data_IF_752038222256
#
_entry.id   IF_752038222256
#
_cell.length_a   1.000
_cell.length_b   1.000
_cell.length_c   1.000
_cell.angle_alpha   90.00
_cell.angle_beta   90.00
_cell.angle_gamma   90.00
#
_symmetry.space_group_name_H-M   'P 1'
#
loop_
_entity.id
_entity.type
_entity.pdbx_description
1 polymer ?
#
# COMPACT_ATOMS: atom_id res chain seq x y z
N UNK A 1 21.44 -6.45 13.33
CA UNK A 1 22.92 -6.67 13.84
C UNK A 1 23.17 -6.06 14.71
N UNK A 2 23.96 -5.61 15.68
CA UNK A 2 24.51 -5.06 16.69
C UNK A 2 26.17 -4.47 16.31
N UNK A 3 26.43 -3.33 16.23
CA UNK A 3 27.00 -2.37 15.78
C UNK A 3 28.36 -2.78 16.54
N UNK A 4 28.76 -3.92 17.31
CA UNK A 4 29.65 -4.47 18.12
C UNK A 4 29.71 -5.76 17.81
N UNK A 5 29.01 -6.36 17.15
CA UNK A 5 29.73 -7.85 16.34
C UNK A 5 30.47 -7.72 15.45
N UNK A 6 30.29 -6.79 14.95
CA UNK A 6 31.08 -7.29 13.33
C UNK A 6 32.49 -6.29 14.35
N UNK A 7 32.38 -5.29 14.65
CA UNK A 7 33.67 -4.89 15.15
C UNK A 7 34.34 -5.54 16.24
N UNK A 8 33.59 -6.47 16.84
CA UNK A 8 34.74 -7.20 17.68
C UNK A 8 35.06 -8.80 16.66
N UNK A 9 33.87 -9.19 15.94
CA UNK A 9 34.34 -10.43 15.34
C UNK A 9 35.83 -9.70 14.45
N UNK A 10 36.40 -8.68 13.88
CA UNK A 10 37.41 -7.55 13.17
C UNK A 10 38.57 -8.12 14.25
N UNK A 11 38.05 -8.03 15.71
CA UNK A 11 39.25 -7.80 16.63
C UNK A 11 39.54 -9.41 17.13
N UNK A 12 38.65 -10.26 16.84
CA UNK A 12 38.85 -11.68 17.36
C UNK A 12 39.54 -12.68 16.21
N UNK A 13 39.75 -11.81 15.21
CA UNK A 13 40.19 -12.82 13.91
C UNK A 13 41.85 -12.68 13.73
N UNK A 14 42.10 -11.62 14.20
CA UNK A 14 43.69 -11.28 13.84
C UNK A 14 44.73 -11.76 15.05
N UNK A 15 45.10 -12.96 15.59
CA UNK A 15 46.17 -13.32 16.03
C UNK A 15 46.25 -14.90 15.25
N UNK A 16 46.97 -14.96 13.99
CA UNK A 16 48.44 -16.40 14.02
C UNK A 16 48.99 -15.71 13.22
N UNK A 17 50.36 -15.16 13.16
CA UNK A 17 50.99 -15.30 12.13
C UNK A 17 52.44 -16.34 12.46
N UNK A 18 52.48 -17.22 11.80
CA UNK A 18 53.96 -18.39 11.81
C UNK A 18 54.71 -17.68 10.90
N UNK A 19 56.03 -16.89 12.16
CA UNK A 19 57.09 -16.77 10.67
C UNK A 19 58.31 -16.76 11.91
N UNK A 20 59.21 -17.74 12.36
CA UNK A 20 59.83 -17.38 13.13
C UNK A 20 61.48 -16.74 12.36
N UNK A 21 61.51 -15.22 12.58
CA UNK A 21 63.32 -15.11 12.23
C UNK A 21 63.84 -14.48 13.68
N UNK A 22 64.87 -14.56 13.52
CA UNK A 22 65.59 -13.55 15.22
C UNK A 22 66.03 -12.07 14.99
N UNK A 23 65.51 -11.92 15.83
CA UNK A 23 66.68 -10.24 16.01
C UNK A 23 66.42 -9.26 15.77
N UNK A 24 65.97 -8.18 16.32
CA UNK A 24 65.75 -6.85 16.83
C UNK A 24 64.67 -6.34 17.99
N UNK A 25 64.92 -5.53 18.68
CA UNK A 25 63.84 -5.07 19.39
C UNK A 25 63.37 -3.73 18.93
N UNK A 26 61.83 -3.81 18.37
CA UNK A 26 60.91 -3.22 17.59
C UNK A 26 59.54 -3.36 18.85
N UNK A 27 59.91 -1.91 19.18
CA UNK A 27 58.48 -1.74 20.50
C UNK A 27 57.26 -1.89 19.54
N UNK A 28 56.56 -2.85 20.00
CA UNK A 28 55.46 -3.09 19.43
C UNK A 28 54.34 -2.17 19.89
N UNK A 29 54.30 -0.84 19.73
CA UNK A 29 52.89 -0.50 20.82
C UNK A 29 51.98 -1.17 20.10
N UNK A 30 51.16 -2.13 21.23
CA UNK A 30 49.42 -2.71 20.92
C UNK A 30 48.78 -1.56 20.38
N UNK A 31 48.65 -1.60 19.42
CA UNK A 31 47.31 -1.11 18.84
C UNK A 31 46.22 -1.47 19.49
N UNK A 32 45.52 -1.67 20.47
CA UNK A 32 44.62 -2.22 21.49
C UNK A 32 43.19 -1.25 20.19
N UNK A 33 42.62 -2.21 19.29
CA UNK A 33 41.19 -1.20 18.88
C UNK A 33 40.69 -0.62 19.56
N UNK A 34 40.03 0.61 20.01
CA UNK A 34 40.06 1.15 20.73
C UNK A 34 38.27 0.94 20.86
N UNK A 35 37.93 0.50 21.82
CA UNK A 35 36.44 -0.15 21.88
C UNK A 35 35.76 1.52 22.00
N UNK A 36 35.16 2.04 21.39
CA UNK A 36 34.49 3.66 21.42
C UNK A 36 32.93 3.41 22.08
N UNK A 37 32.71 4.22 23.13
CA UNK A 37 31.65 3.71 23.95
C UNK A 37 30.34 4.23 23.19
N UNK A 38 29.04 4.31 23.47
CA UNK A 38 28.06 3.95 22.95
C UNK A 38 27.78 5.64 23.03
N UNK A 39 28.24 6.88 24.23
CA UNK A 39 28.30 7.86 24.76
C UNK A 39 28.96 8.81 24.01
N UNK A 40 29.97 8.58 23.17
CA UNK A 40 30.63 9.14 22.15
C UNK A 40 30.19 8.75 20.52
N UNK A 41 29.74 7.66 20.27
CA UNK A 41 29.05 7.54 18.87
C UNK A 41 27.98 8.46 18.75
N UNK A 42 27.61 9.09 17.47
CA UNK A 42 26.72 10.08 16.81
C UNK A 42 25.39 9.51 16.79
N UNK A 43 25.66 8.12 16.66
CA UNK A 43 24.58 7.32 15.57
C UNK A 43 23.20 7.08 17.50
N UNK A 44 24.14 7.21 18.77
CA UNK A 44 23.23 6.92 19.72
C UNK A 44 22.57 8.47 20.29
N UNK A 45 22.40 9.42 19.32
CA UNK A 45 22.05 10.60 19.68
C UNK A 45 20.73 10.77 18.64
N UNK A 46 21.41 10.99 17.26
CA UNK A 46 20.36 10.94 15.91
C UNK A 46 20.07 10.12 15.68
N UNK A 47 20.15 8.40 15.88
CA UNK A 47 19.02 7.30 15.13
C UNK A 47 17.68 7.02 16.10
N UNK A 48 17.55 7.38 17.68
CA UNK A 48 16.76 7.22 18.61
C UNK A 48 15.81 8.79 18.13
N UNK A 49 16.29 9.76 17.78
CA UNK A 49 15.49 11.37 17.34
C UNK A 49 14.54 10.84 16.29
N UNK A 50 15.48 9.98 15.02
CA UNK A 50 14.73 9.76 13.91
C UNK A 50 13.70 9.03 14.07
N UNK A 51 13.90 7.79 15.05
CA UNK A 51 12.57 6.48 14.78
C UNK A 51 11.63 7.22 15.70
N UNK A 52 12.20 8.21 16.77
CA UNK A 52 10.58 8.90 17.30
C UNK A 52 9.73 9.08 16.40
N UNK A 53 11.03 10.23 15.69
CA UNK A 53 9.80 10.90 14.43
C UNK A 53 9.21 10.41 13.54
N UNK A 54 9.62 8.81 13.14
CA UNK A 54 9.16 7.42 12.19
C UNK A 54 7.92 7.15 13.20
N UNK A 55 7.85 7.11 14.13
CA UNK A 55 6.64 6.61 15.53
C UNK A 55 5.82 7.35 14.98
N UNK A 56 6.35 8.72 15.69
CA UNK A 56 5.26 9.57 15.56
C UNK A 56 4.47 10.14 14.61
N UNK A 57 5.32 10.35 12.68
CA UNK A 57 4.80 10.31 11.40
C UNK A 57 4.02 9.54 11.26
N UNK A 58 4.12 8.27 11.80
CA UNK A 58 3.96 6.52 11.25
C UNK A 58 2.33 6.24 11.90
N UNK A 59 2.74 6.68 13.12
CA UNK A 59 1.32 6.05 14.19
C UNK A 59 0.27 7.06 13.49
N UNK A 60 0.31 8.77 13.61
CA UNK A 60 -0.58 9.53 13.11
C UNK A 60 -1.25 9.42 11.73
N UNK A 61 -0.04 9.22 11.04
CA UNK A 61 -0.16 9.19 9.64
C UNK A 61 -1.29 7.40 8.99
N UNK A 62 -0.37 6.53 9.31
CA UNK A 62 -1.07 5.67 9.09
C UNK A 62 -2.60 5.20 9.69
N UNK A 63 -2.51 6.03 11.28
CA UNK A 63 -3.79 5.81 11.98
C UNK A 63 -5.06 6.33 11.38
N UNK A 64 -4.47 7.50 10.56
CA UNK A 64 -5.14 8.33 10.41
C UNK A 64 -5.71 7.67 8.90
N UNK A 65 -4.61 7.27 7.97
CA UNK A 65 -5.71 6.47 6.90
C UNK A 65 -6.81 5.35 7.21
N UNK A 66 -6.39 4.56 8.33
CA UNK A 66 -7.24 3.68 8.99
C UNK A 66 -8.47 4.03 9.20
N UNK A 67 -8.77 5.73 10.09
CA UNK A 67 -9.61 6.00 10.17
C UNK A 67 -10.75 6.73 9.16
N UNK A 68 -9.78 7.48 8.12
CA UNK A 68 -10.09 7.83 6.83
C UNK A 68 -11.06 6.57 6.15
N UNK A 69 -10.29 5.48 6.00
CA UNK A 69 -11.39 3.93 5.67
C UNK A 69 -12.93 3.54 5.81
N UNK A 70 -12.59 3.70 7.22
CA UNK A 70 -13.30 3.31 8.10
C UNK A 70 -14.84 4.39 8.62
N UNK A 71 -14.32 5.12 8.31
CA UNK A 71 -15.55 6.66 8.68
C UNK A 71 -15.96 7.20 7.28
N UNK A 72 -15.30 7.24 6.51
CA UNK A 72 -16.21 7.34 5.07
C UNK A 72 -16.32 6.14 4.20
N UNK A 73 -17.68 5.81 3.99
CA UNK A 73 -18.04 4.96 3.03
C UNK A 73 -17.87 5.19 1.54
N UNK A 74 -17.96 6.33 1.22
CA UNK A 74 -17.34 6.56 -0.09
C UNK A 74 -15.92 6.52 -0.54
N UNK A 75 -15.41 6.50 0.76
CA UNK A 75 -13.88 6.18 0.59
C UNK A 75 -13.50 4.52 -0.02
N UNK A 76 -14.35 3.76 0.61
CA UNK A 76 -14.32 2.22 0.29
C UNK A 76 -14.13 1.38 -1.22
N UNK A 77 -13.49 1.72 -1.70
CA UNK A 77 -13.24 1.01 -2.68
C UNK A 77 -12.02 0.48 -3.59
N UNK A 78 -11.77 -0.42 -4.13
CA UNK A 78 -10.92 -1.03 -4.53
C UNK A 78 -9.26 -0.85 -4.00
N UNK A 79 -8.65 0.70 -5.13
CA UNK A 79 -7.40 1.16 -5.03
C UNK A 79 -7.25 1.29 -3.03
N UNK A 80 -8.50 2.15 -2.57
CA UNK A 80 -8.38 2.69 -1.02
C UNK A 80 -8.28 1.00 -0.18
N UNK A 81 -8.62 -0.08 -0.26
CA UNK A 81 -8.87 -1.22 0.64
C UNK A 81 -7.50 -1.69 0.05
N UNK A 82 -6.50 -1.69 -0.69
CA UNK A 82 -5.40 -1.88 -0.52
C UNK A 82 -4.30 -0.90 0.26
N UNK A 83 -4.95 0.43 0.11
CA UNK A 83 -4.18 1.36 0.97
C UNK A 83 -4.24 1.53 2.40
N UNK A 84 -5.83 0.67 2.84
CA UNK A 84 -5.89 0.28 4.03
C UNK A 84 -5.15 -0.80 4.49
N UNK A 85 -5.10 -1.85 3.70
CA UNK A 85 -4.13 -3.25 3.67
C UNK A 85 -2.22 -2.45 4.48
N UNK A 86 -2.14 -1.56 3.40
CA UNK A 86 -0.90 -1.06 3.44
C UNK A 86 -0.70 -0.11 4.73
N UNK A 87 -1.66 0.78 5.38
CA UNK A 87 -1.55 1.04 6.46
C UNK A 87 -1.38 -0.09 7.46
N UNK A 88 -2.22 -0.89 7.65
CA UNK A 88 -2.21 -1.60 9.00
C UNK A 88 -1.25 -2.75 9.29
N UNK A 89 -0.70 -2.66 7.86
CA UNK A 89 0.90 -3.49 7.84
C UNK A 89 2.07 -2.16 8.54
N UNK A 90 1.80 -1.20 8.12
CA UNK A 90 3.04 -0.56 8.70
C UNK A 90 2.72 0.04 10.18
N UNK A 91 1.29 -0.14 10.75
CA UNK A 91 1.13 0.25 12.09
C UNK A 91 1.31 -1.10 12.70
N UNK A 92 1.59 -2.50 12.15
CA UNK A 92 2.31 -3.62 13.09
C UNK A 92 3.57 -2.92 12.91
N UNK A 93 4.30 -2.88 12.25
CA UNK A 93 5.72 -2.58 12.07
C UNK A 93 6.25 -1.41 13.17
N UNK A 94 5.29 -0.43 12.68
CA UNK A 94 5.89 0.74 13.98
C UNK A 94 5.56 0.62 15.07
N UNK A 95 4.50 -0.26 15.89
CA UNK A 95 4.09 -0.12 16.85
C UNK A 95 5.11 -1.35 17.89
N UNK A 96 5.35 -2.38 16.75
CA UNK A 96 5.95 -3.95 17.18
C UNK A 96 7.53 -3.57 17.37
N UNK A 97 8.22 -3.13 16.39
CA UNK A 97 9.59 -2.95 16.17
C UNK A 97 9.73 -1.57 16.30
N UNK A 98 9.33 -0.57 15.61
CA UNK A 98 10.22 1.23 16.20
C UNK A 98 10.61 1.42 17.50
N UNK A 99 9.98 1.39 18.42
CA UNK A 99 10.43 1.11 19.90
C UNK A 99 11.62 0.34 20.24
N UNK A 100 11.18 -0.41 19.95
CA UNK A 100 12.59 -1.65 20.85
C UNK A 100 13.74 -1.79 19.64
N UNK A 101 13.34 -1.20 18.57
CA UNK A 101 14.54 -1.15 17.60
C UNK A 101 15.52 -0.31 18.17
N UNK A 102 14.58 0.64 18.40
CA UNK A 102 15.52 1.84 18.60
C UNK A 102 16.66 2.39 19.61
N UNK A 103 16.15 1.56 20.74
CA UNK A 103 16.77 1.73 21.59
C UNK A 103 18.27 -0.02 21.66
N UNK A 104 18.15 -0.43 20.69
CA UNK A 104 19.65 -1.08 20.26
C UNK A 104 20.94 0.07 19.92
N UNK A 105 20.41 0.99 19.53
CA UNK A 105 21.43 2.23 19.58
C UNK A 105 22.00 3.17 20.65
N UNK A 106 21.21 2.68 22.04
CA UNK A 106 21.89 3.30 23.26
C UNK A 106 21.97 2.22 24.65
N UNK A 107 21.89 1.36 24.19
CA UNK A 107 22.16 0.03 24.83
C UNK A 107 23.53 -1.04 24.22
N UNK A 108 24.16 -1.45 25.12
CA UNK A 108 25.60 -2.45 24.78
C UNK A 108 24.51 -3.54 24.49
N UNK A 109 23.71 -4.46 25.21
CA UNK A 109 22.97 -6.05 25.27
C UNK A 109 21.38 -5.83 24.72
N UNK A 110 21.31 -6.43 23.60
CA UNK A 110 19.69 -6.62 23.77
C UNK A 110 18.77 -6.64 25.14
N UNK A 111 17.92 -5.96 25.37
CA UNK A 111 17.16 -5.86 26.89
C UNK A 111 15.79 -6.34 26.78
N UNK A 112 15.15 -6.96 25.66
CA UNK A 112 13.70 -7.15 25.37
C UNK A 112 13.32 -8.80 25.17
N UNK A 113 14.38 -9.69 25.66
CA UNK A 113 14.10 -11.14 25.75
C UNK A 113 13.66 -11.59 24.32
N UNK A 114 13.50 -12.60 23.85
CA UNK A 114 13.31 -13.56 22.60
C UNK A 114 11.91 -13.04 22.10
N UNK A 115 11.28 -13.01 23.03
CA UNK A 115 9.41 -13.03 22.21
C UNK A 115 9.73 -11.71 21.67
N UNK A 116 10.18 -10.47 21.96
CA UNK A 116 9.96 -9.15 21.71
C UNK A 116 11.02 -9.22 20.48
N UNK A 117 11.77 -9.91 20.29
CA UNK A 117 13.17 -10.25 19.17
C UNK A 117 12.20 -11.27 17.86
N UNK A 118 11.79 -12.12 18.42
CA UNK A 118 10.97 -12.81 17.00
C UNK A 118 9.10 -12.01 16.12
N UNK A 119 8.84 -11.00 17.52
CA UNK A 119 7.85 -10.47 17.25
C UNK A 119 8.24 -9.49 16.30
N UNK A 120 9.60 -8.75 16.67
CA UNK A 120 9.76 -7.77 15.73
C UNK A 120 10.46 -8.14 14.67
N UNK A 121 11.56 -8.70 14.49
CA UNK A 121 11.50 -9.72 12.96
C UNK A 121 10.01 -10.07 12.00
N UNK A 122 9.66 -10.80 12.91
CA UNK A 122 8.82 -11.60 12.27
C UNK A 122 7.75 -10.37 11.72
N UNK A 123 7.31 -9.05 12.39
CA UNK A 123 6.46 -8.02 11.69
C UNK A 123 7.23 -7.02 10.79
N UNK A 124 8.47 -7.06 10.83
CA UNK A 124 9.36 -6.37 9.11
C UNK A 124 9.17 -7.07 8.33
N UNK A 125 9.55 -8.67 8.56
CA UNK A 125 9.12 -9.43 7.48
C UNK A 125 7.93 -9.28 6.43
N UNK A 126 6.33 -9.52 7.48
CA UNK A 126 5.52 -9.50 7.06
C UNK A 126 5.06 -8.20 6.30
N UNK A 127 5.20 -6.76 6.76
CA UNK A 127 5.29 -5.20 6.57
C UNK A 127 6.25 -5.26 5.28
N UNK A 128 7.26 -5.78 5.00
CA UNK A 128 7.90 -5.48 3.61
C UNK A 128 7.12 -6.55 2.68
N UNK A 129 6.26 -7.75 2.88
CA UNK A 129 5.89 -8.41 2.12
C UNK A 129 4.40 -7.75 1.51
N UNK A 130 3.85 -8.05 2.71
CA UNK A 130 2.62 -6.83 2.35
C UNK A 130 2.21 -5.60 1.59
N UNK A 131 3.92 -4.90 1.75
CA UNK A 131 4.16 -3.66 1.04
C UNK A 131 4.48 -4.24 -0.60
N UNK A 132 5.15 -4.93 -0.70
CA UNK A 132 5.41 -5.17 -2.38
C UNK A 132 4.33 -5.66 -2.62
N UNK A 133 3.52 -7.02 -2.43
CA UNK A 133 2.71 -7.61 -3.09
C UNK A 133 1.22 -6.78 -3.06
N UNK A 134 1.17 -5.78 -2.27
CA UNK A 134 0.04 -4.75 -2.44
C UNK A 134 0.42 -4.14 -3.75
N UNK A 135 1.48 -3.26 -3.59
CA UNK A 135 1.58 -2.46 -5.20
C UNK A 135 1.62 -3.24 -6.05
N UNK A 136 2.48 -4.63 -5.76
CA UNK A 136 2.28 -5.67 -7.10
C UNK A 136 0.60 -5.68 -7.61
N UNK A 137 -0.27 -5.47 -6.64
CA UNK A 137 -1.72 -6.01 -6.79
C UNK A 137 -2.37 -4.80 -7.07
N UNK A 138 -1.96 -3.23 -6.98
CA UNK A 138 -2.53 -2.29 -6.80
C UNK A 138 -2.14 -1.86 -8.72
N UNK A 139 -0.66 -2.34 -8.95
CA UNK A 139 0.00 -2.27 -11.01
C UNK A 139 -0.79 -2.74 -11.85
N UNK A 140 -1.24 -3.93 -11.48
CA UNK A 140 -1.72 -5.26 -11.92
C UNK A 140 -3.52 -4.74 -12.14
N UNK A 141 -3.92 -4.26 -11.15
CA UNK A 141 -5.38 -3.57 -10.79
C UNK A 141 -5.13 -2.10 -11.96
N UNK A 142 -4.65 -1.28 -12.14
CA UNK A 142 -4.20 -0.40 -13.02
C UNK A 142 -3.81 -0.79 -14.30
N UNK A 143 -3.32 -1.93 -14.78
CA UNK A 143 -3.09 -2.33 -15.85
C UNK A 143 -4.34 -3.08 -16.55
N UNK A 144 -4.78 -3.83 -15.69
CA UNK A 144 -6.48 -4.20 -16.56
C UNK A 144 -7.42 -3.07 -16.81
N UNK A 145 -6.66 -2.01 -15.43
CA UNK A 145 -8.35 -0.90 -16.00
C UNK A 145 -7.97 0.02 -17.12
N UNK A 146 -6.89 -0.53 -17.75
CA UNK A 146 -6.29 1.01 -19.00
C UNK A 146 -6.17 -0.05 -20.09
N UNK A 147 -5.17 -1.74 -20.15
CA UNK A 147 -5.67 -1.89 -21.14
C UNK A 147 -6.40 -2.63 -21.90
N UNK A 148 -7.37 -3.20 -20.98
CA UNK A 148 -8.79 -3.43 -21.00
C UNK A 148 -9.90 -2.96 -20.05
N UNK A 149 -10.35 -2.14 -20.82
CA UNK A 149 -11.21 -1.61 -20.04
C UNK A 149 -12.80 -2.04 -20.30
N UNK A 150 -12.85 -3.18 -21.60
CA UNK A 150 -14.42 -3.51 -21.82
C UNK A 150 -14.34 -4.80 -21.04
N UNK A 151 -13.88 -5.25 -20.94
CA UNK A 151 -13.70 -6.93 -19.97
C UNK A 151 -13.80 -6.58 -18.49
N UNK A 152 -13.26 -5.24 -18.08
CA UNK A 152 -13.18 -5.02 -16.80
C UNK A 152 -14.55 -4.49 -16.46
N UNK A 153 -15.35 -3.45 -17.30
CA UNK A 153 -16.48 -3.01 -17.10
C UNK A 153 -17.38 -4.29 -16.97
N UNK A 154 -17.51 -5.66 -17.82
CA UNK A 154 -18.33 -7.06 -17.89
C UNK A 154 -17.79 -7.49 -16.28
N UNK A 155 -17.20 -7.40 -15.71
CA UNK A 155 -16.25 -8.23 -14.81
C UNK A 155 -16.74 -7.42 -13.50
N UNK A 156 -16.77 -6.07 -13.87
CA UNK A 156 -17.55 -5.01 -12.30
C UNK A 156 -18.43 -4.53 -12.39
N UNK A 157 -19.76 -5.62 -13.23
CA UNK A 157 -21.45 -5.49 -13.65
C UNK A 157 -22.10 -5.89 -12.11
N UNK A 158 -21.18 -5.96 -11.09
CA UNK A 158 -21.51 -6.15 -9.76
C UNK A 158 -20.44 -5.48 -8.87
N UNK A 159 -20.50 -4.23 -8.42
CA UNK A 159 -19.38 -3.61 -6.67
C UNK A 159 -19.18 -4.57 -6.24
N UNK A 160 -20.17 -5.39 -5.72
CA UNK A 160 -20.24 -6.36 -4.65
C UNK A 160 -19.21 -7.63 -5.37
N UNK A 161 -19.11 -7.90 -6.46
CA UNK A 161 -18.39 -9.04 -6.92
C UNK A 161 -16.66 -8.62 -6.93
N UNK A 162 -16.40 -7.40 -7.50
CA UNK A 162 -15.27 -6.65 -7.34
C UNK A 162 -14.55 -6.83 -5.81
N UNK A 163 -15.36 -6.17 -4.73
CA UNK A 163 -15.11 -6.12 -3.68
C UNK A 163 -14.66 -7.25 -2.91
N UNK A 164 -15.62 -8.15 -3.01
CA UNK A 164 -15.35 -9.67 -2.99
C UNK A 164 -13.77 -10.11 -3.01
N UNK A 165 -13.34 -10.12 -4.52
CA UNK A 165 -11.73 -10.34 -5.29
C UNK A 165 -11.31 -9.61 -4.33
N UNK A 166 -11.28 -8.31 -4.31
CA UNK A 166 -10.23 -7.24 -4.02
C UNK A 166 -10.15 -7.54 -2.29
N UNK A 167 -11.14 -8.35 -2.00
CA UNK A 167 -10.50 -8.64 -0.08
C UNK A 167 -9.96 -9.92 0.05
N UNK A 168 -10.29 -10.90 -0.79
CA UNK A 168 -9.89 -12.32 -0.87
C UNK A 168 -8.20 -12.06 -1.69
N UNK A 169 -7.65 -10.88 -2.22
CA UNK A 169 -6.70 -10.63 -2.73
C UNK A 169 -5.57 -10.54 -1.61
N UNK A 170 -6.60 -9.24 -0.86
CA UNK A 170 -6.03 -8.77 -0.12
C UNK A 170 -5.80 -9.89 1.21
N UNK A 171 -6.46 -10.70 1.78
CA UNK A 171 -6.02 -11.59 2.78
C UNK A 171 -5.16 -12.43 2.28
N UNK A 172 -4.83 -12.81 1.02
CA UNK A 172 -4.10 -13.49 0.31
C UNK A 172 -3.06 -13.16 0.58
N UNK A 173 -2.84 -11.60 0.60
CA UNK A 173 -1.55 -11.20 0.66
C UNK A 173 -0.69 -10.79 1.88
N UNK A 174 -1.97 -10.98 2.89
CA UNK A 174 -1.21 -11.35 4.70
C UNK A 174 -0.93 -12.64 4.75
N UNK A 175 -1.77 -13.62 3.86
CA UNK A 175 -1.13 -15.15 4.20
C UNK A 175 0.10 -15.11 3.49
N UNK A 176 0.04 -14.89 2.44
CA UNK A 176 2.00 -14.65 1.55
C UNK A 176 2.93 -14.23 2.67
N UNK A 177 2.49 -13.04 2.99
CA UNK A 177 3.79 -12.56 3.41
C UNK A 177 4.03 -12.70 5.05
N UNK A 178 2.79 -13.46 5.68
CA UNK A 178 3.03 -14.30 7.15
C UNK A 178 3.62 -15.92 6.98
N UNK A 179 3.57 -16.49 5.49
CA UNK A 179 4.32 -17.47 5.13
C UNK A 179 5.88 -16.90 4.74
N UNK A 180 5.70 -16.13 3.84
CA UNK A 180 7.58 -15.55 4.24
C UNK A 180 7.80 -15.05 4.97
N UNK A 181 7.40 -14.68 6.22
CA UNK A 181 7.65 -14.16 7.84
C UNK A 181 8.14 -15.20 8.61
N UNK A 182 7.18 -17.17 8.79
CA UNK A 182 7.55 -17.52 9.30
C UNK A 182 8.84 -18.28 9.71
N UNK A 183 9.85 -18.75 8.95
CA UNK A 183 11.02 -18.39 8.97
C UNK A 183 12.25 -17.58 10.32
N UNK A 184 11.52 -15.97 10.05
CA UNK A 184 11.81 -15.10 10.96
C UNK A 184 11.47 -15.74 12.76
N UNK A 185 9.75 -16.09 12.84
CA UNK A 185 9.45 -15.93 13.88
C UNK A 185 9.64 -17.80 14.26
N UNK A 186 9.91 -18.09 13.46
CA UNK A 186 10.76 -19.72 14.54
C UNK A 186 12.26 -19.33 14.77
N UNK A 187 13.13 -18.89 13.68
CA UNK A 187 14.20 -18.91 13.67
C UNK A 187 14.86 -17.53 14.66
N UNK A 188 14.37 -16.63 14.72
CA UNK A 188 14.70 -15.40 15.61
C UNK A 188 14.85 -16.14 17.18
N UNK A 189 16.22 -15.67 17.76
CA UNK A 189 16.68 -15.86 18.68
C UNK A 189 17.20 -14.83 19.52
N UNK A 190 17.72 -15.21 20.54
CA UNK A 190 18.60 -14.13 21.49
C UNK A 190 20.26 -14.91 21.22
N UNK A 191 21.03 -14.34 20.52
CA UNK A 191 22.39 -14.80 19.94
C UNK A 191 23.20 -13.89 21.04
N UNK A 192 23.96 -14.86 22.35
CA UNK A 192 25.27 -14.42 23.01
C UNK A 192 26.54 -13.96 22.05
N UNK A 193 27.29 -13.05 22.34
CA UNK A 193 28.29 -13.12 22.14
C UNK A 193 29.19 -12.81 23.09
N UNK A 194 30.26 -14.03 22.96
CA UNK A 194 31.04 -14.28 24.14
C UNK A 194 32.36 -14.05 23.88
N UNK A 195 33.78 -13.71 24.80
CA UNK A 195 35.01 -13.51 24.75
C UNK A 195 35.57 -14.84 23.87
N UNK A 196 36.85 -14.88 23.83
CA UNK A 196 38.31 -16.14 23.97
C UNK A 196 37.78 -16.92 25.42
N UNK A 197 37.87 -16.13 26.25
CA UNK A 197 37.69 -16.43 27.37
C UNK A 197 36.12 -17.15 27.85
N UNK A 198 35.49 -16.86 27.12
CA UNK A 198 34.01 -17.62 27.23
C UNK A 198 33.11 -16.75 28.14
N UNK A 199 34.14 -15.33 28.27
CA UNK A 199 32.79 -14.41 29.12
C UNK A 199 32.11 -13.50 28.44
N UNK A 200 30.90 -13.80 28.63
CA UNK A 200 29.32 -13.21 28.07
C UNK A 200 29.94 -11.56 28.11
N UNK A 201 30.18 -10.87 26.67
CA UNK A 201 30.23 -9.98 26.51
C UNK A 201 28.93 -8.98 26.40
N UNK A 202 27.89 -9.20 25.61
CA UNK A 202 26.69 -8.74 24.86
C UNK A 202 25.59 -10.05 24.35
N UNK A 203 24.38 -9.36 24.29
CA UNK A 203 23.36 -10.13 23.31
C UNK A 203 22.62 -9.56 22.06
N UNK A 204 22.20 -10.24 21.35
CA UNK A 204 21.59 -9.61 20.43
C UNK A 204 20.53 -10.56 19.77
N UNK A 205 19.26 -9.51 19.52
CA UNK A 205 18.31 -10.36 18.96
C UNK A 205 18.80 -10.62 17.18
N UNK A 206 18.93 -11.93 16.97
CA UNK A 206 20.02 -12.43 15.68
C UNK A 206 18.37 -13.52 14.80
N UNK A 207 18.37 -13.06 13.80
CA UNK A 207 17.65 -13.88 13.00
C UNK A 207 17.39 -15.41 12.21
N UNK A 208 18.94 -15.51 12.05
CA UNK A 208 19.34 -17.14 11.84
C UNK A 208 20.15 -18.17 12.42
N UNK A 209 18.76 -18.90 12.85
CA UNK A 209 19.57 -20.24 14.13
C UNK A 209 20.65 -20.94 13.11
N UNK A 210 21.89 -21.02 14.13
CA UNK A 210 23.19 -21.58 13.64
C UNK A 210 22.95 -23.38 13.45
N UNK A 211 21.80 -23.97 14.06
CA UNK A 211 21.24 -25.57 14.28
C UNK A 211 20.84 -25.62 12.80
N UNK A 212 20.85 -24.47 11.81
CA UNK A 212 19.77 -24.97 10.50
C UNK A 212 20.62 -24.70 9.49
N UNK A 213 20.79 -25.41 8.59
CA UNK A 213 22.09 -25.53 7.64
C UNK A 213 23.40 -24.92 7.95
N UNK A 214 23.83 -25.23 9.23
CA UNK A 214 25.15 -24.37 9.56
C UNK A 214 25.48 -22.83 8.74
N UNK A 215 26.44 -22.88 7.95
CA UNK A 215 26.64 -21.31 7.46
C UNK A 215 25.81 -20.66 5.98
N UNK A 216 25.64 -22.09 5.94
CA UNK A 216 24.41 -21.30 4.26
C UNK A 216 22.73 -20.84 4.70
N UNK A 217 22.51 -21.17 5.71
CA UNK A 217 21.08 -20.92 6.05
C UNK A 217 21.48 -19.45 5.85
N UNK A 218 21.70 -18.55 6.72
CA UNK A 218 21.46 -16.97 6.39
C UNK A 218 21.95 -16.57 5.00
N UNK A 219 22.84 -17.24 4.07
CA UNK A 219 22.99 -16.97 3.11
C UNK A 219 21.51 -17.47 1.94
N UNK A 220 20.83 -18.30 2.26
CA UNK A 220 19.93 -19.10 1.21
C UNK A 220 18.75 -17.65 2.30
N UNK A 221 18.76 -17.85 3.15
CA UNK A 221 17.42 -17.04 4.27
C UNK A 221 17.97 -15.19 3.25
N UNK A 222 18.89 -14.74 2.83
CA UNK A 222 18.75 -13.37 2.70
C UNK A 222 18.95 -13.17 0.93
N UNK A 223 19.48 -14.37 0.52
CA UNK A 223 18.62 -14.44 -0.74
C UNK A 223 17.41 -14.64 -1.56
N UNK A 224 16.46 -15.83 -0.27
CA UNK A 224 14.96 -15.62 -0.83
C UNK A 224 14.51 -14.33 -0.56
N UNK A 225 14.79 -13.68 0.59
CA UNK A 225 14.47 -12.40 0.71
C UNK A 225 14.44 -11.49 0.34
N UNK A 226 15.57 -11.29 -0.86
CA UNK A 226 15.94 -10.43 -1.55
C UNK A 226 15.24 -10.74 -2.83
N UNK A 227 14.86 -11.87 -3.11
CA UNK A 227 14.21 -12.45 -4.72
C UNK A 227 12.98 -12.26 -4.33
N UNK A 228 12.11 -12.87 -3.32
CA UNK A 228 11.11 -12.85 -3.13
C UNK A 228 10.20 -11.22 -2.89
N UNK A 229 11.08 -10.80 -2.12
CA UNK A 229 10.35 -9.53 -0.99
C UNK A 229 10.71 -8.39 -2.15
N UNK A 230 11.66 -8.47 -3.00
CA UNK A 230 12.25 -7.04 -3.64
C UNK A 230 12.04 -7.28 -5.11
N UNK A 231 13.08 -8.06 -5.94
CA UNK A 231 13.45 -8.70 -7.13
C UNK A 231 11.98 -9.05 -8.18
N UNK A 232 11.66 -10.19 -7.86
CA UNK A 232 10.42 -10.61 -8.25
C UNK A 232 9.24 -9.57 -8.22
N UNK A 233 8.65 -9.08 -7.38
CA UNK A 233 7.55 -8.39 -7.06
C UNK A 233 8.30 -6.48 -8.01
N UNK A 234 9.25 -6.22 -8.37
CA UNK A 234 9.61 -5.27 -8.54
C UNK A 234 9.35 -5.44 -10.51
N UNK A 235 9.72 -6.18 -10.79
CA UNK A 235 10.01 -7.09 -12.01
C UNK A 235 8.73 -7.04 -12.59
N UNK A 236 7.95 -7.79 -11.94
CA UNK A 236 5.95 -7.94 -12.54
C UNK A 236 5.44 -6.57 -12.42
N UNK A 237 6.33 -5.51 -11.55
CA UNK A 237 5.34 -4.13 -11.43
C UNK A 237 5.92 -3.34 -12.76
N UNK A 238 7.10 -3.17 -12.93
CA UNK A 238 7.93 -3.41 -14.12
C UNK A 238 7.30 -3.21 -15.34
N UNK A 239 6.94 -4.95 -15.47
CA UNK A 239 6.31 -5.52 -16.73
C UNK A 239 4.89 -4.89 -16.62
N UNK A 240 3.85 -4.66 -15.94
CA UNK A 240 2.99 -3.94 -16.11
C UNK A 240 2.95 -2.64 -16.08
N UNK A 241 4.06 -2.01 -16.34
CA UNK A 241 4.05 -0.65 -16.24
C UNK A 241 4.54 -0.24 -17.36
N UNK A 242 5.18 -0.85 -18.11
CA UNK A 242 6.24 -0.70 -19.40
C UNK A 242 4.69 -1.24 -20.37
N UNK A 243 3.99 -2.63 -20.01
CA UNK A 243 2.67 -2.72 -21.05
C UNK A 243 1.50 -1.92 -20.75
N UNK A 244 1.19 -1.15 -19.71
CA UNK A 244 0.73 0.22 -19.93
C UNK A 244 0.68 0.91 -20.89
N UNK A 245 2.26 1.40 -20.76
CA UNK A 245 2.97 2.37 -21.23
C UNK A 245 2.53 2.29 -22.65
N UNK A 246 3.18 1.09 -23.12
CA UNK A 246 2.76 0.61 -24.77
C UNK A 246 1.30 1.02 -25.30
N UNK A 247 0.56 0.41 -24.77
CA UNK A 247 -0.76 0.39 -24.74
C UNK A 247 -1.48 1.75 -24.65
N UNK A 248 -0.83 2.44 -23.84
CA UNK A 248 -1.64 3.76 -23.38
C UNK A 248 -0.61 4.66 -25.27
N UNK A 249 0.09 4.48 -25.47
CA UNK A 249 0.96 5.32 -27.06
C UNK A 249 0.38 4.90 -28.25
N UNK A 250 0.03 3.30 -28.20
CA UNK A 250 -0.74 2.67 -29.61
C UNK A 250 -2.26 2.88 -29.52
N UNK A 251 -2.87 3.24 -27.99
CA UNK A 251 -4.29 3.95 -28.12
C UNK A 251 -4.38 4.95 -28.51
N UNK A 252 -3.35 5.90 -28.28
CA UNK A 252 -3.31 7.43 -28.87
C UNK A 252 -3.19 7.48 -30.06
N UNK A 253 -2.75 7.09 -31.02
CA UNK A 253 -2.38 6.88 -32.32
C UNK A 253 -3.65 6.10 -33.41
N UNK A 254 -4.31 5.42 -32.39
CA UNK A 254 -5.45 5.08 -33.11
C UNK A 254 -6.92 5.26 -32.75
N UNK A 255 -7.46 6.73 -32.36
CA UNK A 255 -8.66 7.27 -32.09
C UNK A 255 -8.84 8.59 -33.33
N UNK A 256 -9.97 8.65 -33.78
CA UNK A 256 -10.91 9.40 -34.64
C UNK A 256 -11.96 9.89 -33.61
N UNK A 257 -11.67 11.41 -33.46
CA UNK A 257 -13.06 12.20 -32.79
C UNK A 257 -13.84 12.04 -32.16
N UNK A 258 -14.21 10.61 -31.41
CA UNK A 258 -15.19 10.14 -30.52
C UNK A 258 -14.76 10.47 -28.93
N UNK A 259 -15.53 10.67 -28.38
CA UNK A 259 -15.82 11.08 -26.93
C UNK A 259 -14.37 11.79 -25.50
N UNK A 260 -15.02 12.80 -25.28
CA UNK A 260 -14.34 13.71 -24.39
C UNK A 260 -14.34 12.85 -22.56
N UNK A 261 -15.49 12.26 -22.82
CA UNK A 261 -15.82 11.60 -21.99
C UNK A 261 -14.79 10.29 -21.20
N UNK A 262 -14.38 9.62 -22.12
CA UNK A 262 -13.87 8.54 -22.10
C UNK A 262 -12.42 9.09 -22.17
N UNK A 263 -11.77 10.37 -22.40
CA UNK A 263 -10.85 11.32 -22.38
C UNK A 263 -10.48 11.29 -20.78
N UNK A 264 -11.87 11.89 -20.34
CA UNK A 264 -11.63 12.24 -18.56
C UNK A 264 -11.31 10.66 -18.03
N UNK A 265 -12.17 9.96 -18.18
CA UNK A 265 -12.00 8.45 -17.31
C UNK A 265 -10.21 8.26 -17.56
N UNK A 266 -9.78 8.18 -19.06
CA UNK A 266 -8.08 7.95 -19.21
C UNK A 266 -7.42 8.93 -18.53
N UNK A 267 -7.93 9.62 -18.34
CA UNK A 267 -6.69 10.93 -17.36
C UNK A 267 -6.89 10.73 -15.78
N UNK A 268 -8.18 10.20 -15.32
CA UNK A 268 -8.02 10.03 -14.00
C UNK A 268 -7.79 8.45 -13.53
N UNK A 269 -7.19 7.35 -14.33
CA UNK A 269 -7.12 6.26 -14.14
C UNK A 269 -5.34 6.46 -14.33
N UNK A 270 -4.48 7.46 -15.47
CA UNK A 270 -3.28 7.60 -15.56
C UNK A 270 -3.01 8.61 -14.05
N UNK A 271 -3.91 9.13 -13.52
CA UNK A 271 -3.60 9.48 -12.42
C UNK A 271 -3.27 9.29 -11.04
N UNK A 272 -3.69 7.80 -11.06
CA UNK A 272 -3.86 6.47 -10.33
C UNK A 272 -2.62 6.27 -10.33
N UNK A 273 -2.59 5.72 -11.50
CA UNK A 273 -1.05 4.74 -12.19
C UNK A 273 0.16 5.07 -11.44
N UNK A 274 -0.01 7.01 -11.87
CA UNK A 274 1.63 7.56 -11.87
C UNK A 274 1.43 7.79 -9.84
N UNK A 275 0.06 7.75 -9.13
CA UNK A 275 0.36 7.62 -7.55
C UNK A 275 1.28 6.19 -6.98
N UNK A 276 0.56 5.47 -7.91
CA UNK A 276 0.61 3.82 -7.93
C UNK A 276 2.35 3.80 -8.10
N UNK A 277 2.83 4.30 -9.03
CA UNK A 277 4.37 4.19 -9.58
C UNK A 277 5.39 4.77 -8.35
N UNK A 278 4.47 6.36 -7.97
CA UNK A 278 5.67 7.13 -7.17
C UNK A 278 6.17 6.39 -5.51
N UNK A 279 4.51 4.95 -5.19
CA UNK A 279 4.70 4.34 -4.13
C UNK A 279 5.96 3.44 -4.78
N UNK A 280 5.71 2.84 -5.83
CA UNK A 280 6.61 1.61 -6.07
C UNK A 280 8.07 2.19 -6.20
N UNK A 281 8.31 3.76 -6.81
CA UNK A 281 9.84 4.09 -6.21
C UNK A 281 10.23 4.29 -5.21
N UNK A 282 9.28 4.85 -4.35
CA UNK A 282 9.61 4.96 -2.73
C UNK A 282 10.39 3.53 -2.32
N UNK A 283 9.42 2.69 -2.54
CA UNK A 283 9.38 1.27 -1.65
C UNK A 283 10.59 0.77 -2.47
N UNK A 284 11.22 1.11 -4.00
CA UNK A 284 12.73 0.44 -4.22
C UNK A 284 13.53 1.32 -3.65
N UNK A 285 13.72 2.30 -3.42
CA UNK A 285 14.81 3.26 -2.80
C UNK A 285 15.07 2.89 -1.65
N UNK A 286 14.06 2.75 -0.32
CA UNK A 286 14.12 2.25 0.63
C UNK A 286 14.50 1.17 0.95
N UNK A 287 13.97 0.18 0.23
CA UNK A 287 14.42 -1.15 0.86
C UNK A 287 16.15 -1.75 -0.12
N UNK A 288 16.17 -0.92 -1.29
CA UNK A 288 17.74 -1.28 -1.58
C UNK A 288 18.94 -0.70 -0.94
N UNK A 289 18.85 -0.16 0.24
CA UNK A 289 20.55 -0.35 0.94
C UNK A 289 20.85 -1.26 1.71
N UNK A 290 19.45 -1.81 2.17
CA UNK A 290 19.57 -3.15 2.95
C UNK A 290 19.36 -3.59 2.39
N UNK A 291 18.64 -4.25 1.59
CA UNK A 291 19.37 -5.21 0.54
C UNK A 291 20.66 -5.77 -0.26
N UNK A 292 21.30 -4.52 -0.40
CA UNK A 292 22.71 -4.16 -0.61
C UNK A 292 23.32 -4.72 0.61
N UNK A 293 23.31 -4.04 1.27
CA UNK A 293 24.39 -4.20 2.99
C UNK A 293 24.16 -5.84 3.19
N UNK A 294 22.41 -6.02 3.39
CA UNK A 294 22.79 -7.85 4.02
C UNK A 294 23.40 -8.83 2.81
N UNK A 295 23.29 -8.37 1.50
CA UNK A 295 23.92 -9.21 0.17
C UNK A 295 25.41 -9.16 0.44
N UNK A 296 26.17 -7.64 0.76
CA UNK A 296 27.25 -8.10 1.09
C UNK A 296 27.74 -8.68 2.14
N UNK A 297 27.25 -8.40 2.95
CA UNK A 297 27.65 -8.80 4.55
C UNK A 297 27.50 -10.81 4.58
N UNK A 298 26.52 -11.26 4.04
CA UNK A 298 26.59 -12.58 3.74
C UNK A 298 27.45 -13.65 2.81
N UNK A 299 27.25 -12.54 1.65
CA UNK A 299 28.31 -13.68 0.07
C UNK A 299 29.54 -13.03 0.15
N UNK A 300 30.07 -12.25 1.12
CA UNK A 300 31.70 -12.18 0.88
C UNK A 300 31.94 -12.47 2.08
N UNK A 301 32.93 -13.76 1.94
CA UNK A 301 33.64 -14.06 3.09
C UNK A 301 34.46 -13.27 3.35
N UNK A 302 35.29 -12.54 2.85
CA UNK A 302 35.55 -10.94 3.54
C UNK A 302 35.25 -10.34 3.83
N UNK A 303 33.99 -10.09 4.05
CA UNK A 303 33.53 -9.15 4.37
C UNK A 303 33.46 -8.43 6.40
N UNK A 304 33.74 -9.42 7.08
CA UNK A 304 34.45 -8.84 7.80
C UNK A 304 35.82 -7.86 8.07
N UNK A 305 36.19 -8.61 7.57
CA UNK A 305 38.06 -7.83 6.84
C UNK A 305 37.88 -6.29 5.95
N UNK A 306 36.86 -6.64 5.13
CA UNK A 306 36.76 -5.55 4.61
C UNK A 306 35.43 -4.47 5.70
N UNK A 307 34.82 -4.52 6.58
CA UNK A 307 34.11 -3.80 7.07
C UNK A 307 34.75 -2.56 7.56
N UNK A 308 34.24 -1.43 6.97
CA UNK A 308 34.95 -0.46 7.58
C UNK A 308 33.78 0.77 7.99
N UNK A 309 34.15 1.78 8.19
CA UNK A 309 32.87 2.92 9.02
C UNK A 309 32.03 3.38 7.71
N UNK A 310 32.25 3.43 6.54
CA UNK A 310 31.42 3.58 5.39
C UNK A 310 30.14 2.12 5.12
N UNK A 311 31.01 1.25 5.37
CA UNK A 311 29.83 -0.02 5.54
C UNK A 311 28.80 -0.18 6.75
N UNK A 312 29.64 0.67 7.69
CA UNK A 312 28.78 1.05 9.09
C UNK A 312 27.77 2.09 8.87
N UNK A 313 27.90 3.24 8.16
CA UNK A 313 27.01 3.64 8.06
C UNK A 313 25.89 3.40 7.24
N UNK A 314 26.41 2.86 5.76
CA UNK A 314 25.48 2.12 4.71
C UNK A 314 24.86 1.35 5.80
N UNK A 315 24.88 0.50 6.47
CA UNK A 315 24.23 -0.67 7.13
C UNK A 315 22.35 0.41 8.18
N UNK A 316 23.13 1.29 8.74
CA UNK A 316 22.36 2.13 9.68
C UNK A 316 21.66 3.12 8.87
N UNK A 317 21.67 3.70 7.79
CA UNK A 317 21.15 4.60 6.83
C UNK A 317 19.91 3.30 5.75
N UNK A 318 20.68 2.20 5.37
CA UNK A 318 19.52 1.09 4.81
C UNK A 318 18.84 0.94 6.36
N UNK A 319 19.26 0.33 7.24
CA UNK A 319 17.92 0.13 8.21
C UNK A 319 16.87 1.32 8.72
N UNK A 320 17.12 2.72 8.48
CA UNK A 320 16.75 3.38 9.21
C UNK A 320 15.51 3.86 7.92
N UNK A 321 16.19 3.54 6.64
CA UNK A 321 15.66 3.48 5.20
C UNK A 321 13.97 2.99 5.04
N UNK A 322 14.49 1.26 5.71
CA UNK A 322 13.14 0.30 6.08
C UNK A 322 12.72 0.91 6.44
N UNK A 323 12.35 1.66 7.87
CA UNK A 323 11.33 2.07 8.37
C UNK A 323 10.77 3.47 8.05
N UNK A 324 11.43 4.45 7.47
CA UNK A 324 10.44 5.01 6.69
C UNK A 324 9.97 5.17 5.99
N UNK A 325 9.86 4.37 4.69
CA UNK A 325 9.18 3.90 3.75
C UNK A 325 7.56 3.46 4.50
N UNK A 326 7.79 3.03 6.01
CA UNK A 326 6.00 2.94 5.95
C UNK A 326 5.59 4.42 6.67
N UNK A 327 6.43 5.77 6.48
CA UNK A 327 5.99 6.75 7.17
C UNK A 327 5.84 7.86 5.48
N UNK A 328 6.29 7.29 4.40
CA UNK A 328 6.04 7.69 3.27
C UNK A 328 4.48 7.26 2.74
N UNK A 329 4.12 6.57 2.73
CA UNK A 329 2.57 6.09 2.40
C UNK A 329 1.92 7.02 2.92
N UNK A 330 1.78 7.86 4.32
CA UNK A 330 0.33 8.82 4.02
C UNK A 330 1.20 9.74 3.90
N UNK A 331 2.37 10.39 3.75
CA UNK A 331 3.12 11.60 3.45
C UNK A 331 2.51 11.83 1.56
N UNK A 332 2.95 10.11 0.74
CA UNK A 332 2.23 10.62 -0.37
C UNK A 332 1.39 10.62 -0.58
N UNK A 333 0.74 10.46 -0.32
CA UNK A 333 -0.65 10.23 -0.59
C UNK A 333 -1.42 11.51 -0.17
N UNK A 334 -1.03 12.20 0.60
CA UNK A 334 -1.39 13.45 1.35
C UNK A 334 -0.96 14.59 -0.07
N UNK A 335 0.06 14.87 -0.46
CA UNK A 335 0.57 15.46 -1.62
C UNK A 335 0.19 14.81 -2.92
N UNK A 336 -0.65 13.69 -3.35
CA UNK A 336 -0.58 13.02 -4.82
C UNK A 336 -2.37 13.15 -4.55
N UNK A 337 -2.94 12.93 -3.76
CA UNK A 337 -4.71 12.69 -3.57
C UNK A 337 -5.17 13.97 -2.96
N UNK A 338 -5.44 15.09 -4.06
CA UNK A 338 -6.43 16.00 -3.00
C UNK A 338 -7.60 15.39 -2.51
N UNK A 339 -8.09 14.64 -2.19
CA UNK A 339 -9.48 13.65 -1.36
C UNK A 339 -9.22 13.43 -0.01
N UNK A 340 -7.32 12.64 0.11
CA UNK A 340 -7.08 12.01 1.22
C UNK A 340 -6.12 13.12 1.71
N UNK A 341 -5.70 14.70 0.98
CA UNK A 341 -5.25 15.42 1.35
C UNK A 341 -6.43 16.51 2.33
N UNK A 342 -7.86 16.97 2.07
CA UNK A 342 -8.91 17.23 2.64
C UNK A 342 -9.07 16.03 3.76
N UNK A 343 -8.89 14.52 3.91
CA UNK A 343 -9.44 14.07 5.10
C UNK A 343 -8.18 14.32 6.17
N UNK A 344 -7.32 14.48 5.69
CA UNK A 344 -5.74 14.54 6.70
C UNK A 344 -5.95 16.04 7.20
N UNK A 345 -6.34 17.00 6.57
CA UNK A 345 -6.44 18.63 7.29
C UNK A 345 -7.72 18.41 8.08
N UNK A 346 -8.54 17.34 8.09
CA UNK A 346 -9.70 17.16 8.59
C UNK A 346 -9.83 16.93 10.15
N UNK A 347 -8.83 15.99 10.44
CA UNK A 347 -8.63 14.54 11.38
C UNK A 347 -7.33 15.11 12.03
N UNK A 348 -6.48 15.49 11.38
CA UNK A 348 -5.07 16.17 12.09
C UNK A 348 -5.18 17.82 12.74
N UNK A 349 -5.66 18.53 11.64
CA UNK A 349 -5.47 20.26 11.87
C UNK A 349 -7.11 20.51 12.74
N UNK A 350 -7.79 19.37 12.90
CA UNK A 350 -9.23 19.97 13.52
C UNK A 350 -10.07 20.96 12.80
N UNK A 351 -10.02 21.27 11.20
CA UNK A 351 -10.47 21.92 10.54
C UNK A 351 -11.71 21.78 10.39
N UNK A 352 -12.93 22.05 11.10
CA UNK A 352 -14.35 22.04 11.09
C UNK A 352 -14.48 22.53 9.59
N UNK A 353 -15.15 21.84 8.41
CA UNK A 353 -15.67 22.27 7.14
C UNK A 353 -16.59 23.08 7.49
N UNK A 354 -16.30 24.35 7.07
CA UNK A 354 -17.78 25.10 6.73
C UNK A 354 -18.26 24.86 5.92
N UNK A 355 -19.39 23.94 6.38
CA UNK A 355 -20.40 23.76 5.55
C UNK A 355 -20.92 24.79 4.54
N UNK A 356 -20.43 24.63 3.10
CA UNK A 356 -20.80 25.27 2.15
C UNK A 356 -22.42 24.89 2.12
N UNK A 357 -23.11 25.91 2.60
CA UNK A 357 -24.80 25.67 2.29
C UNK A 357 -24.74 26.32 1.17
N UNK A 358 -25.14 25.04 0.86
CA UNK A 358 -25.98 24.99 -1.17
C UNK A 358 -27.17 25.62 -0.96
N UNK A 359 -26.72 27.39 -1.30
CA UNK A 359 -28.20 28.18 -1.05
C UNK A 359 -28.93 27.58 -2.63
N UNK A 360 -29.33 26.25 -2.86
CA UNK A 360 -29.99 26.22 -4.10
C UNK A 360 -30.87 24.71 -4.27
N UNK A 361 -31.60 24.75 -3.01
CA UNK A 361 -32.37 24.25 -3.45
C UNK A 361 -33.80 23.92 -3.04
N UNK A 362 -34.60 25.59 -3.69
CA UNK A 362 -35.88 25.46 -3.83
C UNK A 362 -36.71 25.05 -4.78
N UNK A 363 -36.94 23.84 -4.30
CA UNK A 363 -38.38 23.34 -5.29
C UNK A 363 -38.00 22.49 -6.54
N UNK A 364 -37.92 21.65 -6.98
CA UNK A 364 -38.66 20.48 -8.19
C UNK A 364 -38.29 19.18 -7.81
N UNK A 365 -39.49 18.94 -7.14
CA UNK A 365 -40.04 17.17 -7.64
C UNK A 365 -40.07 17.20 -9.01
N UNK A 366 -39.42 16.10 -9.50
CA UNK A 366 -39.18 15.03 -9.21
C UNK A 366 -39.72 14.10 -10.94
N UNK A 367 -39.18 13.70 -11.18
CA UNK A 367 -39.23 12.59 -12.75
C UNK A 367 -38.19 11.39 -12.84
N UNK A 368 -38.43 10.24 -11.67
CA UNK A 368 -38.09 8.87 -12.16
C UNK A 368 -38.58 8.00 -13.16
N UNK A 369 -38.09 7.96 -14.26
CA UNK A 369 -38.03 7.21 -15.10
C UNK A 369 -38.62 5.80 -14.77
N UNK A 370 -39.87 4.82 -15.09
CA UNK A 370 -39.86 3.80 -14.80
C UNK A 370 -41.02 3.33 -15.37
N UNK A 371 -41.19 2.67 -16.40
CA UNK A 371 -41.60 1.45 -17.57
C UNK A 371 -42.86 1.46 -17.41
N UNK A 372 -43.73 1.30 -18.56
CA UNK A 372 -45.05 0.12 -18.89
C UNK A 372 -45.70 -0.26 -18.14
N UNK A 373 -47.14 0.33 -17.84
CA UNK A 373 -48.50 -1.31 -17.72
C UNK A 373 -49.07 -0.32 -17.83
N UNK A 374 -50.37 -0.63 -19.02
CA UNK A 374 -51.66 -0.96 -19.36
C UNK A 374 -52.84 -1.09 -17.73
N UNK A 375 -53.58 -0.55 -17.55
CA UNK A 375 -54.90 -0.80 -16.50
C UNK A 375 -56.04 -0.10 -16.80
N UNK A 376 -56.70 -0.39 -17.40
CA UNK A 376 -58.12 -0.67 -17.46
C UNK A 376 -58.71 0.52 -16.52
N UNK A 377 -59.41 1.91 -16.99
CA UNK A 377 -60.41 2.36 -16.06
C UNK A 377 -61.71 1.61 -16.13
N UNK A 378 -62.08 1.06 -15.04
CA UNK A 378 -63.33 0.74 -14.81
C UNK A 378 -63.98 1.84 -14.03
N UNK A 379 -65.32 2.27 -15.08
CA UNK A 379 -66.90 2.92 -14.50
C UNK A 379 -66.69 3.30 -13.73
N UNK A 380 -67.17 4.49 -12.66
CA UNK A 380 -68.39 4.98 -11.82
C UNK A 380 -69.02 6.00 -11.99
N UNK A 381 -69.73 5.95 -12.40
CA UNK A 381 -70.69 6.99 -12.70
C UNK A 381 -70.99 7.72 -11.08
N UNK A 382 -71.22 8.82 -10.34
CA UNK A 382 -72.04 9.35 -9.53
C UNK A 382 -72.14 10.97 -9.88
N UNK A 383 -73.69 11.23 -10.45
CA UNK A 383 -73.85 12.27 -10.85
C UNK A 383 -73.98 12.96 -9.40
N UNK A 384 -73.94 14.30 -9.37
CA UNK A 384 -74.77 15.20 -8.57
C UNK A 384 -74.90 16.72 -9.43
N UNK A 385 -75.72 17.19 -10.11
CA UNK A 385 -76.20 18.63 -10.30
C UNK A 385 -76.17 19.27 -9.56
N UNK A 386 -75.97 20.56 -9.59
CA UNK A 386 -76.33 21.76 -9.06
C UNK A 386 -76.40 22.93 -9.95
N UNK A 387 -77.24 23.30 -10.47
CA UNK A 387 -77.64 24.49 -10.96
C UNK A 387 -77.71 25.97 -10.15
N UNK A 388 -76.66 26.79 -10.91
CA UNK A 388 -77.16 28.47 -10.81
C UNK A 388 -76.40 29.24 -11.66
N UNK A 389 -76.72 29.96 -12.21
CA UNK A 389 -77.42 30.87 -12.97
C UNK A 389 -76.21 32.19 -13.02
N UNK A 390 -76.32 32.62 -14.60
CA UNK A 390 -76.03 34.11 -14.74
C UNK A 390 -74.66 34.70 -14.27
N UNK A 391 -73.77 35.23 -15.77
CA UNK A 391 -73.87 36.48 -16.61
C UNK A 391 -73.73 36.34 -17.64
N UNK A 392 -74.29 37.24 -18.64
CA UNK A 392 -74.56 36.88 -19.95
C UNK A 392 -73.54 37.90 -20.45
N UNK A 393 -72.54 37.72 -21.15
CA UNK A 393 -72.28 38.27 -21.92
C UNK A 393 -71.41 37.50 -23.45
N UNK A 394 -72.45 37.96 -24.50
CA UNK A 394 -72.88 37.40 -25.72
C UNK A 394 -71.21 37.51 -26.49
N UNK A 395 -70.73 36.57 -27.25
CA UNK A 395 -70.20 37.25 -28.65
C UNK A 395 -70.85 35.55 -29.36
N UNK A 396 -71.45 36.20 -30.75
CA UNK A 396 -71.62 34.94 -31.27
C UNK A 396 -70.83 34.62 -32.62
N UNK A 397 -70.71 33.67 -32.91
CA UNK A 397 -70.45 33.27 -34.31
C UNK A 397 -70.07 31.73 -34.61
N UNK A 398 -71.30 31.13 -34.91
CA UNK A 398 -71.64 30.46 -35.94
C UNK A 398 -70.96 29.17 -37.01
N UNK A 399 -71.74 27.77 -36.23
CA UNK A 399 -71.76 27.11 -37.17
C UNK A 399 -70.97 26.53 -38.47
N UNK A 400 -70.72 25.84 -38.55
CA UNK A 400 -71.39 24.21 -39.59
C UNK A 400 -70.90 23.17 -39.32
N UNK A 401 -72.30 22.40 -39.43
CA UNK A 401 -71.71 21.00 -39.55
C UNK A 401 -72.04 20.27 -40.34
N UNK A 402 -71.21 19.12 -41.15
CA UNK A 402 -71.66 18.18 -42.19
C UNK A 402 -71.61 16.92 -41.64
N UNK A 403 -72.67 16.15 -41.31
CA UNK A 403 -73.11 15.32 -41.87
C UNK A 403 -73.02 14.32 -42.89
N UNK A 404 -72.20 13.45 -43.37
CA UNK A 404 -73.05 12.20 -44.48
C UNK A 404 -71.83 10.84 -43.79
N UNK A 405 -72.11 9.81 -44.51
CA UNK A 405 -73.80 9.09 -44.34
C UNK A 405 -73.24 7.41 -44.81
N UNK A 406 -74.40 7.05 -44.20
CA UNK A 406 -73.58 5.25 -44.10
C UNK A 406 -73.49 4.34 -45.39
N UNK A 407 -72.38 3.70 -45.27
CA UNK A 407 -72.59 2.89 -46.01
C UNK A 407 -71.82 1.12 -46.00
N UNK A 408 -73.22 -0.06 -45.19
CA UNK A 408 -72.71 -1.02 -45.15
C UNK A 408 -72.15 -2.02 -46.15
N UNK A 409 -71.62 -3.06 -46.02
CA UNK A 409 -71.22 -4.13 -46.50
C UNK A 409 -70.24 -5.37 -45.65
N UNK A 410 -71.20 -6.65 -45.56
CA UNK A 410 -70.62 -7.49 -45.24
C UNK A 410 -69.43 -8.00 -46.34
N UNK A 411 -68.51 -8.68 -46.04
CA UNK A 411 -68.32 -10.42 -46.55
C UNK A 411 -66.81 -10.96 -46.20
N UNK A 412 -66.74 -11.65 -45.44
CA UNK A 412 -65.86 -12.81 -45.43
C UNK A 412 -64.24 -12.58 -45.29
N UNK A 413 -63.91 -13.30 -44.15
CA UNK A 413 -63.02 -14.47 -43.51
C UNK A 413 -62.08 -14.64 -45.14
N UNK A 414 -60.46 -14.93 -44.73
CA UNK A 414 -60.04 -15.65 -45.57
C UNK A 414 -58.58 -15.31 -44.55
N UNK A 415 -58.33 -16.76 -44.12
CA UNK A 415 -56.94 -17.00 -43.71
C UNK A 415 -55.50 -17.12 -44.46
N UNK A 416 -54.65 -16.39 -44.03
CA UNK A 416 -53.16 -16.96 -44.44
C UNK A 416 -52.18 -16.17 -44.01
N UNK A 417 -51.01 -16.53 -42.77
CA UNK A 417 -50.35 -16.93 -43.07
C UNK A 417 -49.28 -16.16 -44.21
N UNK A 418 -48.68 -15.06 -44.05
CA UNK A 418 -47.11 -15.39 -42.80
C UNK A 418 -46.82 -14.07 -42.16
#
# INVERSE_FOLDING_TARGET
>A
MNSNVILNLTSVNMTQSDVSISGSLVNTSNATDDYIPYSERPETYFVPVLFFLIFVVGCLGNGTLVIIFLKNRTMRNVPNTYIFSLALADLLVIITSVPFTSIIYTVESYPWGALICKISETAKDISIGVSVFTLTALSADRFFAIVDPLKKFHTSSGGRRATRITICTAVGIWVLAFICAIPALIGSHIKEIRDDDDVLRFEVCYPFPEEWLDYQYPKVMVMARFLVLYIIPLTIIFGFYLSMAISLITSTRNVPGELQGMHRQIRARKKVAVTVLVFVAVFAICFAPFHAFMLFFYFNDQSQELYSPFWHYFRIFGFCLCYINSCANPVALYFVSGAFRKHFNRYLLCKKQKRSRCNTCTGQHGTSMSMLSTKRQSINRKSTISINRRNLSANAQETSVTLLGNGHGDLQVNNKVI
#
